data_IF_219939855679
#
_entry.id   IF_219939855679
#
_cell.length_a   1.000
_cell.length_b   1.000
_cell.length_c   1.000
_cell.angle_alpha   90.00
_cell.angle_beta   90.00
_cell.angle_gamma   90.00
#
_symmetry.space_group_name_H-M   'P 1'
#
loop_
_entity.id
_entity.type
_entity.pdbx_description
1 polymer ?
#
# COMPACT_ATOMS: atom_id res chain seq x y z
N UNK A 1 -17.90 -2.83 -6.47
CA UNK A 1 -17.03 -2.63 -6.35
C UNK A 1 -16.43 -3.44 -5.40
N UNK A 2 -15.33 -3.97 -5.38
CA UNK A 2 -14.77 -4.77 -4.75
C UNK A 2 -14.66 -4.76 -2.95
N UNK A 3 -14.10 -6.14 -2.59
CA UNK A 3 -14.76 -5.98 -1.00
C UNK A 3 -13.08 -5.64 -0.41
N UNK A 4 -13.04 -4.83 0.50
CA UNK A 4 -11.45 -4.96 1.10
C UNK A 4 -10.87 -6.42 1.25
N UNK A 5 -11.63 -6.93 1.53
CA UNK A 5 -10.72 -8.74 2.08
C UNK A 5 -10.23 -9.06 0.87
N UNK A 6 -10.82 -8.75 -0.54
CA UNK A 6 -10.41 -9.06 -1.32
C UNK A 6 -9.10 -8.65 -2.01
N UNK A 7 -8.98 -7.06 -1.78
CA UNK A 7 -7.87 -6.16 -2.17
C UNK A 7 -6.53 -6.82 -1.20
N UNK A 8 -6.89 -7.60 0.37
CA UNK A 8 -5.69 -7.87 0.90
C UNK A 8 -4.86 -9.26 0.60
N UNK A 9 -5.91 -9.84 0.26
CA UNK A 9 -5.58 -11.21 -0.59
C UNK A 9 -4.89 -11.43 -1.79
N UNK A 10 -4.84 -10.06 -2.22
CA UNK A 10 -4.10 -9.94 -3.64
C UNK A 10 -2.07 -9.58 -3.84
N UNK A 11 -1.66 -10.22 -4.56
CA UNK A 11 0.09 -9.53 -4.16
C UNK A 11 0.00 -8.26 -4.53
N UNK A 12 1.02 -7.65 -3.91
CA UNK A 12 1.60 -6.39 -4.55
C UNK A 12 2.00 -6.18 -5.88
N UNK A 13 2.14 -6.63 -6.91
CA UNK A 13 2.11 -6.86 -8.24
C UNK A 13 0.55 -6.54 -8.37
N UNK A 14 -0.36 -7.01 -8.23
CA UNK A 14 -1.44 -7.12 -8.62
C UNK A 14 -2.55 -5.78 -8.45
N UNK A 15 -2.29 -5.51 -7.13
CA UNK A 15 -2.82 -3.89 -6.96
C UNK A 15 -2.26 -2.82 -7.11
N UNK A 16 -0.88 -2.63 -7.16
CA UNK A 16 -0.35 -1.96 -8.47
C UNK A 16 -0.59 -1.83 -10.16
N UNK A 17 -1.12 -2.89 -10.58
CA UNK A 17 -1.52 -3.12 -11.80
C UNK A 17 -3.06 -2.39 -11.67
N UNK A 18 -3.85 -2.72 -10.67
CA UNK A 18 -5.34 -2.52 -10.42
C UNK A 18 -5.25 -1.03 -9.74
N UNK A 19 -4.36 0.28 -9.14
CA UNK A 19 -4.29 0.97 -8.94
C UNK A 19 -3.78 2.04 -10.39
N UNK A 20 -3.23 1.31 -11.33
CA UNK A 20 -2.68 1.82 -12.42
C UNK A 20 -3.86 1.83 -13.30
N UNK A 21 -4.52 0.80 -13.76
CA UNK A 21 -6.28 0.77 -14.44
C UNK A 21 -7.23 1.76 -13.47
N UNK A 22 -7.55 1.59 -12.34
CA UNK A 22 -8.35 2.55 -12.11
C UNK A 22 -8.22 3.70 -11.78
N UNK A 23 -6.62 4.15 -12.14
CA UNK A 23 -6.31 5.75 -12.24
C UNK A 23 -6.87 6.29 -13.90
N UNK A 24 -6.51 5.28 -14.66
CA UNK A 24 -6.82 5.66 -15.76
C UNK A 24 -8.10 5.66 -16.46
N UNK A 25 -9.31 5.16 -15.71
CA UNK A 25 -10.70 4.66 -15.70
C UNK A 25 -11.09 6.06 -15.03
N UNK A 26 -10.11 6.30 -13.96
CA UNK A 26 -10.80 7.64 -13.60
C UNK A 26 -10.31 9.05 -14.42
N UNK A 27 -9.54 9.00 -15.14
CA UNK A 27 -9.25 10.10 -16.05
C UNK A 27 -10.49 9.91 -17.26
N UNK A 28 -10.28 8.77 -17.59
CA UNK A 28 -11.06 8.43 -18.39
C UNK A 28 -12.90 9.47 -18.63
N UNK A 29 -13.22 8.69 -17.31
CA UNK A 29 -14.80 9.24 -16.71
C UNK A 29 -14.83 11.12 -16.52
N UNK A 30 -13.61 11.65 -15.98
CA UNK A 30 -13.45 12.65 -16.01
C UNK A 30 -13.81 13.32 -17.42
N UNK A 31 -12.95 12.90 -18.51
CA UNK A 31 -13.19 13.44 -19.81
C UNK A 31 -14.47 12.99 -20.48
N UNK A 32 -15.04 12.26 -19.98
CA UNK A 32 -16.98 11.67 -20.44
C UNK A 32 -17.64 12.97 -19.70
N UNK A 33 -17.36 13.23 -18.15
CA UNK A 33 -18.09 14.32 -17.49
C UNK A 33 -17.87 15.31 -17.76
N UNK A 34 -16.41 15.98 -18.60
CA UNK A 34 -16.26 17.33 -19.38
C UNK A 34 -17.47 17.38 -20.41
N UNK A 35 -17.23 16.17 -21.28
CA UNK A 35 -17.80 16.35 -22.80
C UNK A 35 -19.62 16.01 -22.68
N UNK A 36 -19.98 15.54 -21.28
CA UNK A 36 -21.20 15.44 -21.01
C UNK A 36 -21.24 14.63 -21.89
N UNK A 37 -21.09 13.37 -21.69
CA UNK A 37 -21.47 12.03 -22.09
C UNK A 37 -21.17 11.29 -20.77
N UNK A 38 -20.96 11.25 -19.61
CA UNK A 38 -20.85 10.72 -18.53
C UNK A 38 -22.28 10.02 -18.28
N UNK A 39 -23.06 8.83 -18.05
CA UNK A 39 -24.03 8.27 -18.07
C UNK A 39 -24.60 8.72 -15.90
N UNK A 40 -23.76 8.08 -15.16
CA UNK A 40 -23.59 8.32 -14.12
C UNK A 40 -22.63 9.04 -13.58
N UNK A 41 -22.82 10.06 -12.57
CA UNK A 41 -21.73 11.03 -11.95
C UNK A 41 -21.07 10.08 -10.74
N UNK A 42 -21.75 9.14 -9.96
CA UNK A 42 -21.45 8.64 -9.12
C UNK A 42 -20.18 7.44 -9.35
N UNK A 43 -19.88 7.13 -10.60
CA UNK A 43 -18.96 6.68 -10.96
C UNK A 43 -17.43 6.52 -10.70
N UNK A 44 -17.50 8.37 -10.89
CA UNK A 44 -16.31 8.70 -10.49
C UNK A 44 -16.01 8.89 -8.93
N UNK A 45 -16.86 8.97 -8.16
CA UNK A 45 -16.63 8.57 -6.46
C UNK A 45 -16.30 6.88 -6.25
N UNK A 46 -17.02 6.03 -7.06
CA UNK A 46 -16.82 4.96 -6.34
C UNK A 46 -15.16 4.84 -7.07
N UNK A 47 -14.90 5.18 -7.97
CA UNK A 47 -13.37 4.83 -8.59
C UNK A 47 -12.30 5.71 -7.88
N UNK A 48 -12.78 6.80 -7.40
CA UNK A 48 -12.09 7.83 -6.34
C UNK A 48 -11.73 6.35 -4.98
N UNK A 49 -12.99 5.97 -4.08
CA UNK A 49 -12.75 5.37 -3.30
C UNK A 49 -12.21 3.81 -3.25
N UNK A 50 -12.30 2.97 -5.02
CA UNK A 50 -11.68 1.94 -4.99
C UNK A 50 -9.99 2.42 -4.65
N UNK A 51 -9.57 3.52 -5.74
CA UNK A 51 -8.10 4.06 -5.51
C UNK A 51 -7.68 4.38 -4.10
N UNK A 52 -8.00 4.89 -3.34
CA UNK A 52 -8.05 4.84 -1.36
C UNK A 52 -7.47 3.69 -1.14
N UNK A 53 -8.78 2.62 -1.30
CA UNK A 53 -8.74 1.22 -0.61
C UNK A 53 -7.28 0.79 -0.79
N UNK A 54 -7.04 0.99 -2.03
CA UNK A 54 -6.57 0.22 -3.26
C UNK A 54 -4.86 0.26 -2.14
N UNK A 55 -4.82 1.76 -2.13
CA UNK A 55 -3.44 2.87 -1.93
C UNK A 55 -3.02 2.49 -0.05
N UNK A 56 -4.02 2.53 0.44
CA UNK A 56 -4.33 1.84 1.94
C UNK A 56 -4.01 0.87 1.63
N UNK A 57 -4.14 -0.29 1.23
CA UNK A 57 -3.38 -1.74 1.43
C UNK A 57 -2.17 -2.05 0.62
N UNK A 58 -1.68 -1.44 -0.18
CA UNK A 58 -0.39 -0.94 -0.32
C UNK A 58 0.41 -0.82 1.20
N UNK A 59 -0.36 0.36 1.13
CA UNK A 59 1.15 1.05 2.36
C UNK A 59 0.91 -0.30 3.67
N UNK A 60 -0.60 -0.55 4.26
CA UNK A 60 -0.60 -1.90 4.97
C UNK A 60 0.64 -2.44 4.65
N UNK A 61 0.34 -3.29 3.66
CA UNK A 61 1.70 -4.18 3.40
C UNK A 61 2.93 -3.84 3.38
N UNK A 62 3.53 -2.58 2.78
CA UNK A 62 4.50 -1.76 2.90
C UNK A 62 5.12 -1.63 5.08
N UNK A 63 4.29 -1.05 5.51
CA UNK A 63 4.37 -1.63 7.10
C UNK A 63 4.70 -2.48 7.47
N UNK A 64 3.95 -3.44 7.39
CA UNK A 64 4.55 -4.85 7.70
C UNK A 64 5.71 -5.48 7.46
N UNK A 65 5.87 -5.60 5.88
CA UNK A 65 6.98 -5.78 4.95
C UNK A 65 8.61 -4.40 6.53
N UNK A 66 8.28 -3.53 6.81
CA UNK A 66 9.14 -2.17 7.14
C UNK A 66 9.63 -3.40 8.74
N UNK A 67 8.19 -3.35 9.37
CA UNK A 67 7.69 -4.33 10.58
C UNK A 67 8.78 -5.51 10.97
N UNK A 68 8.73 -6.33 9.73
CA UNK A 68 9.27 -7.58 9.69
C UNK A 68 10.51 -7.40 9.64
N UNK A 69 11.52 -6.28 9.06
CA UNK A 69 12.56 -6.00 9.14
C UNK A 69 13.51 -5.29 9.97
N UNK A 70 12.45 -5.08 10.73
CA UNK A 70 13.02 -4.28 12.02
C UNK A 70 13.36 -5.64 13.03
N UNK A 71 12.62 -6.22 12.93
CA UNK A 71 12.44 -7.68 13.88
C UNK A 71 14.19 -8.46 13.77
N UNK A 72 14.59 -8.65 12.56
CA UNK A 72 15.99 -8.63 12.55
C UNK A 72 16.99 -8.44 12.54
N UNK A 73 16.86 -6.97 13.11
CA UNK A 73 18.31 -6.80 13.65
C UNK A 73 18.95 -7.06 14.94
N UNK A 74 20.17 -7.57 14.59
CA UNK A 74 20.63 -8.35 15.90
C UNK A 74 21.36 -7.99 17.13
N UNK A 75 20.24 -7.82 18.47
CA UNK A 75 20.96 -7.72 19.83
C UNK A 75 21.86 -7.99 19.88
N UNK A 76 23.10 -7.97 19.30
CA UNK A 76 24.72 -8.50 19.05
C UNK A 76 25.61 -7.76 19.25
N UNK A 77 26.10 -6.60 19.88
CA UNK A 77 26.86 -6.03 20.30
C UNK A 77 26.95 -5.26 21.83
N UNK A 78 26.20 -5.97 22.52
CA UNK A 78 26.64 -5.35 24.03
C UNK A 78 27.26 -6.36 25.37
N UNK A 79 27.97 -7.21 24.66
CA UNK A 79 28.78 -8.27 26.03
C UNK A 79 29.97 -8.30 25.80
N UNK A 80 31.18 -7.44 25.25
CA UNK A 80 32.34 -7.68 25.00
C UNK A 80 33.25 -6.20 26.31
N UNK A 81 32.51 -5.58 26.61
CA UNK A 81 33.18 -4.46 27.59
C UNK A 81 33.14 -4.73 29.13
N UNK A 82 33.40 -5.63 29.42
CA UNK A 82 33.31 -5.94 30.96
C UNK A 82 34.33 -6.59 31.73
N UNK A 83 34.81 -7.72 30.34
CA UNK A 83 36.05 -8.63 30.71
C UNK A 83 37.49 -7.48 30.77
N UNK A 84 37.41 -6.45 30.56
CA UNK A 84 39.19 -6.06 30.09
C UNK A 84 39.15 -5.19 31.11
N UNK A 85 38.63 -4.64 32.13
CA UNK A 85 38.51 -3.63 33.46
C UNK A 85 38.91 -4.40 34.69
N UNK A 86 39.15 -5.19 34.58
CA UNK A 86 39.48 -6.76 36.31
C UNK A 86 40.90 -7.21 36.15
N UNK A 87 41.46 -7.28 35.13
CA UNK A 87 42.99 -7.52 35.06
C UNK A 87 44.29 -6.85 34.41
N UNK A 88 44.54 -5.52 35.06
CA UNK A 88 46.05 -5.45 35.22
C UNK A 88 46.10 -4.53 36.24
#
# INVERSE_FOLDING_TARGET
MMEIKDLRDKERGELLKLLKEARLELVRLKMERKTGSLADGSTIHKKQKEIAQTTTVLREKEILAEATVEKEAPLGKLKEEKDAKTKT
#
